data_IF_763331768599
#
_entry.id   IF_763331768599
#
_cell.length_a   1.000
_cell.length_b   1.000
_cell.length_c   1.000
_cell.angle_alpha   90.00
_cell.angle_beta   90.00
_cell.angle_gamma   90.00
#
_symmetry.space_group_name_H-M   'P 1'
#
loop_
_entity.id
_entity.type
_entity.pdbx_description
1 polymer ?
#
# COMPACT_ATOMS: atom_id res chain seq x y z
N UNK A 1 -11.37 -1.46 31.83
CA UNK A 1 -12.01 -1.03 30.53
C UNK A 1 -10.58 -1.04 29.86
N UNK A 2 -10.36 -1.03 28.89
CA UNK A 2 -9.01 -0.67 28.10
C UNK A 2 -8.75 0.56 27.25
N UNK A 3 -9.46 1.57 27.00
CA UNK A 3 -9.44 2.71 26.80
C UNK A 3 -8.58 3.31 27.43
N UNK A 4 -7.44 4.45 26.84
CA UNK A 4 -6.50 5.28 27.19
C UNK A 4 -7.64 6.41 28.22
N UNK A 5 -7.71 6.72 29.17
CA UNK A 5 -8.71 7.59 29.67
C UNK A 5 -7.62 9.36 30.29
N UNK A 6 -5.99 8.71 29.85
CA UNK A 6 -5.70 9.73 29.51
C UNK A 6 -5.72 10.58 28.12
N UNK A 7 -6.14 10.07 27.33
CA UNK A 7 -6.19 10.67 26.05
C UNK A 7 -7.74 11.50 25.99
N UNK A 8 -8.00 12.51 25.53
CA UNK A 8 -9.39 13.37 26.03
C UNK A 8 -9.94 13.46 24.29
N UNK A 9 -8.62 13.95 23.63
CA UNK A 9 -8.75 14.65 22.30
C UNK A 9 -7.78 13.98 20.97
N UNK A 10 -8.06 13.65 19.92
CA UNK A 10 -7.42 13.38 18.97
C UNK A 10 -7.16 13.91 17.78
N UNK A 11 -6.16 14.15 17.16
CA UNK A 11 -6.21 14.82 15.49
C UNK A 11 -5.67 13.88 15.15
N UNK A 12 -7.14 13.81 13.60
CA UNK A 12 -7.10 12.78 12.83
C UNK A 12 -6.20 13.56 11.23
N UNK A 13 -5.33 12.85 10.66
CA UNK A 13 -4.53 13.63 9.09
C UNK A 13 -5.54 12.61 8.42
N UNK A 14 -5.90 13.31 7.38
CA UNK A 14 -6.51 13.15 6.13
C UNK A 14 -5.70 12.98 4.85
N UNK A 15 -5.84 12.39 4.09
CA UNK A 15 -5.13 11.78 2.38
C UNK A 15 -4.77 13.28 1.42
N UNK A 16 -5.09 14.41 2.24
CA UNK A 16 -5.57 15.44 0.99
C UNK A 16 -6.30 15.64 -0.19
N UNK A 17 -6.21 15.68 -1.46
CA UNK A 17 -7.24 15.55 -2.50
C UNK A 17 -6.66 14.15 -3.30
N UNK A 18 -7.98 13.78 -3.64
CA UNK A 18 -8.18 12.66 -4.10
C UNK A 18 -7.51 12.47 -5.42
N UNK A 19 -6.19 11.53 -5.08
CA UNK A 19 -5.11 11.22 -6.66
C UNK A 19 -5.04 10.17 -6.90
N UNK A 20 -4.70 10.05 -8.03
CA UNK A 20 -4.44 8.77 -8.74
C UNK A 20 -3.04 8.20 -7.86
N UNK A 21 -3.59 6.72 -7.13
CA UNK A 21 -2.12 6.40 -5.90
C UNK A 21 -2.80 6.60 -4.44
N UNK A 22 -3.78 7.66 -4.39
CA UNK A 22 -4.00 7.90 -3.09
C UNK A 22 -5.38 8.61 -3.39
N UNK A 23 -6.49 7.34 -3.68
CA UNK A 23 -7.59 7.79 -3.92
C UNK A 23 -8.94 7.66 -2.51
N UNK A 24 -10.24 6.88 -2.75
CA UNK A 24 -11.52 6.87 -1.54
C UNK A 24 -11.51 5.69 -0.67
N UNK A 25 -10.06 5.47 -0.82
CA UNK A 25 -9.69 4.37 0.09
C UNK A 25 -9.03 4.91 1.83
N UNK A 26 -8.48 5.84 1.42
CA UNK A 26 -8.03 6.59 2.56
C UNK A 26 -9.48 7.70 3.24
N UNK A 27 -9.96 8.09 2.40
CA UNK A 27 -11.58 8.62 3.13
C UNK A 27 -12.04 7.79 3.53
N UNK A 28 -12.82 6.42 3.35
CA UNK A 28 -13.27 5.00 4.03
C UNK A 28 -12.12 5.17 5.23
N UNK A 29 -11.35 4.59 5.02
CA UNK A 29 -10.50 4.46 6.50
C UNK A 29 -10.42 5.71 7.25
N UNK A 30 -10.30 6.96 7.33
CA UNK A 30 -10.26 8.22 7.74
C UNK A 30 -11.90 8.36 8.44
N UNK A 31 -12.68 8.17 7.42
CA UNK A 31 -14.24 8.19 8.10
C UNK A 31 -14.30 7.60 9.05
N UNK A 32 -13.90 5.80 9.02
CA UNK A 32 -14.00 4.49 9.97
C UNK A 32 -13.40 5.25 11.31
N UNK A 33 -12.24 5.51 11.19
CA UNK A 33 -11.53 6.19 12.21
C UNK A 33 -12.16 7.30 13.27
N UNK A 34 -12.63 8.34 12.52
CA UNK A 34 -13.61 9.63 13.25
C UNK A 34 -14.84 9.15 13.88
N UNK A 35 -15.41 7.93 13.25
CA UNK A 35 -16.61 7.39 14.03
C UNK A 35 -16.19 6.17 14.81
N UNK A 36 -15.27 5.54 14.72
CA UNK A 36 -14.89 4.49 16.01
C UNK A 36 -14.26 5.41 17.67
N UNK A 37 -13.53 6.40 17.17
CA UNK A 37 -13.14 7.22 18.31
C UNK A 37 -14.16 7.86 18.88
N UNK A 38 -15.15 8.72 17.89
CA UNK A 38 -16.16 9.44 18.64
C UNK A 38 -16.93 8.32 19.48
N UNK A 39 -17.27 7.21 18.97
CA UNK A 39 -17.95 5.75 19.49
C UNK A 39 -17.01 5.45 21.28
N UNK A 40 -16.57 5.75 21.25
CA UNK A 40 -15.63 5.70 22.15
C UNK A 40 -15.10 6.93 23.74
N UNK A 41 -16.19 7.74 23.07
CA UNK A 41 -16.01 9.28 23.54
C UNK A 41 -14.99 9.91 23.71
N UNK A 42 -14.02 9.88 22.56
CA UNK A 42 -13.05 10.94 22.45
C UNK A 42 -13.55 12.33 21.12
N UNK A 43 -12.78 13.73 21.58
CA UNK A 43 -13.38 14.12 20.67
C UNK A 43 -11.99 14.61 19.44
N UNK A 44 -12.75 14.10 18.93
CA UNK A 44 -12.06 14.08 17.34
C UNK A 44 -11.97 15.51 16.60
N UNK A 45 -10.79 15.97 16.35
CA UNK A 45 -10.51 16.96 15.28
C UNK A 45 -10.05 16.29 13.62
N UNK A 46 -10.45 16.43 12.71
CA UNK A 46 -10.32 16.00 11.93
C UNK A 46 -9.41 17.27 10.81
N UNK A 47 -8.19 17.06 10.09
CA UNK A 47 -7.68 17.86 9.45
C UNK A 47 -7.56 16.85 7.71
N UNK A 48 -8.23 17.31 6.58
CA UNK A 48 -8.55 17.05 5.37
C UNK A 48 -8.83 18.17 3.86
N UNK A 49 -7.85 18.43 3.45
CA UNK A 49 -7.77 19.58 2.00
C UNK A 49 -9.06 19.07 1.05
N UNK A 50 -9.55 18.40 1.22
CA UNK A 50 -10.83 17.80 -0.22
C UNK A 50 -12.24 17.80 0.79
N UNK A 51 -13.40 19.08 0.52
CA UNK A 51 -13.93 19.25 1.39
C UNK A 51 -15.17 18.30 0.95
N UNK A 52 -14.79 17.34 -0.45
CA UNK A 52 -16.42 16.58 -0.87
C UNK A 52 -15.80 15.15 -0.75
N UNK A 53 -15.14 14.74 0.28
CA UNK A 53 -14.99 13.29 1.09
C UNK A 53 -15.74 13.38 2.31
N UNK A 54 -15.98 11.75 2.72
CA UNK A 54 -16.76 11.06 3.81
C UNK A 54 -16.67 11.75 4.83
N UNK A 55 -15.07 11.76 4.94
CA UNK A 55 -14.37 12.02 6.62
C UNK A 55 -14.55 13.53 6.74
N UNK A 56 -14.87 14.90 5.87
CA UNK A 56 -15.09 15.98 6.07
C UNK A 56 -16.20 16.37 6.13
N UNK A 57 -17.51 15.04 6.16
CA UNK A 57 -18.90 15.71 6.35
C UNK A 57 -18.88 16.38 7.97
N UNK A 58 -19.39 17.03 8.07
CA UNK A 58 -19.79 17.96 9.77
C UNK A 58 -20.24 16.94 10.56
N UNK A 59 -20.75 16.00 10.61
CA UNK A 59 -21.10 14.56 11.80
C UNK A 59 -19.92 13.56 11.83
N UNK A 60 -18.75 13.75 11.40
CA UNK A 60 -17.62 12.69 11.35
C UNK A 60 -16.75 13.03 12.41
N UNK A 61 -16.44 14.49 12.74
CA UNK A 61 -15.47 14.87 13.59
C UNK A 61 -16.37 16.54 14.27
N UNK A 62 -15.91 16.52 15.50
CA UNK A 62 -16.25 17.60 16.58
C UNK A 62 -15.76 18.67 16.00
N UNK A 63 -14.42 18.49 15.36
CA UNK A 63 -14.15 19.92 14.60
C UNK A 63 -13.22 19.58 13.19
N UNK A 64 -13.53 20.19 12.30
CA UNK A 64 -13.05 19.68 10.71
C UNK A 64 -12.65 20.87 10.32
N UNK A 65 -11.06 20.77 9.96
CA UNK A 65 -10.15 21.63 8.90
C UNK A 65 -10.00 21.50 7.83
N UNK A 66 -10.78 21.76 6.70
CA UNK A 66 -10.68 22.04 5.14
C UNK A 66 -9.60 23.06 5.19
N UNK A 67 -8.38 22.17 4.95
CA UNK A 67 -7.16 22.90 4.98
C UNK A 67 -5.71 21.64 4.44
N UNK A 68 -5.02 22.66 4.16
CA UNK A 68 -3.83 21.73 3.08
C UNK A 68 -3.41 20.64 4.86
N UNK A 69 -3.05 19.45 4.52
CA UNK A 69 -1.96 18.43 5.18
C UNK A 69 -0.78 18.56 4.75
N UNK A 70 -0.52 20.13 5.57
CA UNK A 70 0.93 20.45 5.39
C UNK A 70 1.44 20.96 7.11
N UNK A 71 2.55 20.62 7.39
CA UNK A 71 2.98 20.52 8.57
C UNK A 71 2.81 21.85 9.12
N UNK A 72 2.66 23.08 8.44
CA UNK A 72 3.05 24.46 9.09
C UNK A 72 1.49 24.52 9.32
N UNK A 73 0.23 24.17 8.36
CA UNK A 73 -0.79 24.33 8.85
C UNK A 73 -1.30 23.72 10.07
N UNK A 74 -1.10 22.53 9.79
CA UNK A 74 -1.44 21.23 10.77
C UNK A 74 -0.76 21.83 12.20
N UNK A 75 0.54 22.94 12.32
CA UNK A 75 1.18 23.10 13.49
C UNK A 75 -0.02 24.26 14.16
N UNK A 76 -0.40 24.86 13.60
CA UNK A 76 -1.53 26.47 13.52
C UNK A 76 -2.66 25.64 14.09
N UNK A 77 -3.07 24.79 13.65
CA UNK A 77 -4.55 23.78 14.12
C UNK A 77 -4.07 23.48 15.79
N UNK A 78 -3.06 22.48 15.99
CA UNK A 78 -2.18 21.97 17.20
C UNK A 78 -2.26 23.09 18.29
N UNK A 79 -1.40 24.18 18.00
CA UNK A 79 -1.48 25.56 18.38
C UNK A 79 -3.26 25.69 19.11
N UNK A 80 -3.98 25.71 18.09
CA UNK A 80 -5.68 26.09 18.29
C UNK A 80 -6.29 25.07 19.29
N UNK A 81 -6.31 23.66 18.88
CA UNK A 81 -7.21 22.90 18.93
C UNK A 81 -6.23 21.89 20.64
N UNK A 82 -5.37 21.99 20.67
CA UNK A 82 -4.32 20.98 21.65
C UNK A 82 -4.68 19.79 21.89
N UNK A 83 -4.73 19.31 21.02
CA UNK A 83 -5.11 17.52 20.98
C UNK A 83 -4.23 16.82 22.03
N UNK A 84 -4.56 15.90 22.64
CA UNK A 84 -3.91 15.15 23.48
C UNK A 84 -2.78 13.71 22.65
N UNK A 85 -3.62 13.18 20.96
CA UNK A 85 -2.83 12.54 20.43
C UNK A 85 -2.78 13.08 18.94
N UNK A 86 -2.22 12.70 18.41
CA UNK A 86 -2.31 12.61 16.47
C UNK A 86 -2.38 11.33 16.11
N UNK A 87 -3.08 11.14 15.06
CA UNK A 87 -3.70 9.83 14.43
C UNK A 87 -3.13 9.73 12.87
N UNK A 88 -1.90 9.54 12.69
CA UNK A 88 -1.26 9.89 10.90
C UNK A 88 -1.74 9.01 10.33
N UNK A 89 -1.86 7.31 10.71
CA UNK A 89 -1.97 5.97 10.03
C UNK A 89 -3.15 5.86 8.75
N UNK A 90 -4.16 6.82 8.79
CA UNK A 90 -5.69 6.80 7.98
C UNK A 90 -5.50 7.41 6.96
N UNK A 91 -4.41 8.21 6.69
CA UNK A 91 -4.48 9.39 5.51
C UNK A 91 -3.40 9.49 4.88
N UNK A 92 -2.66 7.79 4.72
CA UNK A 92 -1.68 7.58 3.60
C UNK A 92 -0.53 8.09 3.95
N UNK A 93 0.09 8.50 2.37
CA UNK A 93 1.68 8.91 3.07
C UNK A 93 1.69 10.50 2.87
N UNK A 94 0.63 11.03 2.99
CA UNK A 94 0.72 12.69 2.93
C UNK A 94 0.29 12.62 4.35
N UNK A 95 -0.28 12.17 4.75
CA UNK A 95 -0.64 11.96 6.33
C UNK A 95 0.54 11.88 7.04
N UNK A 96 1.71 10.69 7.38
CA UNK A 96 2.81 10.23 7.55
C UNK A 96 3.87 11.09 7.72
N UNK A 97 4.25 11.80 6.19
CA UNK A 97 5.14 12.58 6.27
C UNK A 97 4.94 13.93 6.71
N UNK A 98 3.65 14.43 7.00
CA UNK A 98 3.32 15.65 7.54
C UNK A 98 3.31 15.20 9.21
N UNK A 99 3.14 13.92 9.55
CA UNK A 99 3.13 13.71 11.00
C UNK A 99 5.27 13.75 11.40
N UNK A 100 5.57 13.00 10.70
CA UNK A 100 7.31 13.28 10.47
C UNK A 100 7.80 14.71 10.57
N UNK A 101 7.24 14.98 9.27
CA UNK A 101 7.62 16.75 9.96
C UNK A 101 7.31 17.46 10.54
N UNK A 102 6.08 17.27 11.58
CA UNK A 102 5.28 18.16 12.56
C UNK A 102 6.85 17.21 13.91
N UNK A 103 7.14 16.36 13.79
CA UNK A 103 8.05 15.81 15.31
C UNK A 103 9.38 16.50 14.74
N UNK A 104 9.88 16.08 14.13
CA UNK A 104 10.97 16.77 13.38
C UNK A 104 11.02 18.45 13.58
N UNK A 105 10.32 18.81 13.22
CA UNK A 105 10.13 20.47 14.25
C UNK A 105 9.99 20.71 15.30
N UNK A 106 9.80 19.15 16.42
CA UNK A 106 9.56 19.80 17.57
C UNK A 106 7.68 20.13 18.19
N UNK A 107 7.21 20.05 16.90
CA UNK A 107 5.70 21.16 17.26
C UNK A 107 5.15 20.05 18.46
N UNK A 108 5.32 18.40 18.21
CA UNK A 108 4.61 17.90 19.08
C UNK A 108 4.90 17.75 20.01
N UNK A 109 6.18 17.73 20.53
CA UNK A 109 7.15 18.08 21.87
C UNK A 109 6.70 19.13 22.36
N UNK A 110 6.37 19.86 21.82
CA UNK A 110 6.34 21.65 21.89
C UNK A 110 4.94 21.64 22.68
N UNK A 111 3.86 20.51 22.16
CA UNK A 111 2.58 21.31 22.55
C UNK A 111 1.91 19.87 23.37
N UNK A 112 3.16 18.72 23.20
CA UNK A 112 2.35 17.64 24.57
C UNK A 112 1.96 16.63 23.50
N UNK A 113 1.56 16.98 22.53
CA UNK A 113 1.25 15.79 21.49
C UNK A 113 1.94 13.88 21.24
N UNK A 114 1.13 13.20 21.40
CA UNK A 114 1.47 12.16 21.25
C UNK A 114 1.17 11.64 19.74
N UNK A 115 2.42 11.04 19.26
CA UNK A 115 1.72 9.99 18.24
C UNK A 115 1.24 8.62 18.60
N UNK A 116 0.00 8.42 18.10
CA UNK A 116 -0.58 7.16 18.58
C UNK A 116 -0.84 6.48 16.40
N UNK A 117 -0.66 4.88 16.65
CA UNK A 117 -1.12 4.52 15.58
C UNK A 117 -0.04 3.22 14.97
N UNK A 118 1.19 4.22 15.29
CA UNK A 118 3.09 3.89 14.69
C UNK A 118 3.60 5.20 15.13
N UNK A 119 4.89 4.48 16.17
CA UNK A 119 6.11 5.46 16.40
C UNK A 119 6.82 6.06 14.73
N UNK A 120 7.66 7.16 15.48
CA UNK A 120 8.48 7.58 14.20
C UNK A 120 9.20 6.44 14.24
N UNK A 121 9.88 5.96 15.03
CA UNK A 121 10.95 4.80 15.19
C UNK A 121 9.98 3.48 13.87
N UNK A 122 8.99 3.49 14.24
CA UNK A 122 8.65 2.51 13.00
C UNK A 122 8.49 2.73 11.70
N UNK A 123 7.93 3.97 11.35
CA UNK A 123 7.38 4.69 10.33
C UNK A 123 8.83 4.17 9.66
N UNK A 124 9.59 5.60 10.44
CA UNK A 124 11.60 5.53 9.67
C UNK A 124 12.40 4.30 9.15
N UNK A 125 11.67 3.52 10.31
CA UNK A 125 12.46 1.77 9.51
C UNK A 125 11.98 1.53 8.47
N UNK A 126 10.63 1.25 8.71
CA UNK A 126 9.30 0.72 7.20
C UNK A 126 9.65 1.63 5.93
N UNK A 127 10.05 2.96 5.84
CA UNK A 127 9.96 4.04 5.21
C UNK A 127 11.59 4.38 4.34
N UNK A 128 12.09 3.93 4.87
CA UNK A 128 13.45 4.03 4.31
C UNK A 128 14.24 2.61 4.38
N UNK A 129 14.89 2.77 3.33
CA UNK A 129 15.14 1.36 2.35
C UNK A 129 16.45 0.83 3.00
N UNK A 130 16.71 1.11 3.38
CA UNK A 130 18.40 1.38 3.89
C UNK A 130 18.37 0.38 5.38
N UNK A 131 17.39 1.13 6.50
CA UNK A 131 16.99 0.01 7.43
C UNK A 131 15.63 -0.54 7.31
N UNK A 132 15.11 -0.22 6.54
CA UNK A 132 14.05 -1.81 6.33
C UNK A 132 14.96 -3.36 5.86
N UNK A 133 15.85 -3.23 5.16
CA UNK A 133 17.06 -4.07 4.22
C UNK A 133 17.94 -4.62 5.72
N UNK A 134 18.15 -3.53 6.53
CA UNK A 134 18.87 -4.26 8.04
C UNK A 134 18.05 -4.66 8.26
N UNK A 135 16.65 -4.34 8.78
CA UNK A 135 15.86 -4.87 9.69
C UNK A 135 15.32 -6.46 9.26
N UNK A 136 15.08 -6.54 7.83
CA UNK A 136 15.17 -7.66 6.98
C UNK A 136 15.99 -8.64 7.08
N UNK A 137 17.29 -8.16 7.22
CA UNK A 137 18.16 -9.20 7.09
C UNK A 137 18.45 -9.88 8.68
N UNK A 138 18.34 -8.79 9.62
CA UNK A 138 18.31 -8.95 11.41
C UNK A 138 17.23 -10.39 11.61
N UNK A 139 16.13 -10.46 10.75
CA UNK A 139 14.80 -11.46 11.02
C UNK A 139 15.15 -12.73 10.16
N UNK A 140 16.35 -12.51 9.17
CA UNK A 140 16.42 -13.41 7.95
C UNK A 140 15.67 -13.80 7.14
N UNK A 141 15.06 -12.40 6.81
CA UNK A 141 14.24 -12.37 5.65
C UNK A 141 15.07 -12.20 4.30
N UNK A 142 15.04 -12.14 3.04
CA UNK A 142 15.62 -11.67 2.13
C UNK A 142 14.76 -10.53 1.75
N UNK A 143 15.45 -9.45 0.88
CA UNK A 143 15.30 -8.12 0.11
C UNK A 143 15.61 -8.28 -1.43
N UNK A 144 15.02 -7.44 -2.42
CA UNK A 144 15.48 -7.61 -3.64
C UNK A 144 17.32 -7.29 -2.95
N UNK A 145 18.28 -7.53 -3.97
CA UNK A 145 19.40 -7.32 -4.32
C UNK A 145 19.57 -6.02 -4.47
N UNK A 146 20.17 -5.04 -3.78
CA UNK A 146 20.20 -3.56 -4.28
C UNK A 146 21.55 -3.24 -3.38
N UNK A 147 22.43 -2.02 -3.89
CA UNK A 147 23.38 -1.66 -4.05
C UNK A 147 23.30 0.02 -3.92
N UNK A 148 24.24 1.19 -3.40
CA UNK A 148 24.34 2.29 -3.64
C UNK A 148 25.83 2.40 -4.56
N UNK A 149 25.85 3.34 -5.52
CA UNK A 149 27.14 3.38 -6.37
C UNK A 149 26.80 5.11 -6.07
N UNK A 150 28.13 5.66 -6.18
CA UNK A 150 28.65 6.99 -6.49
C UNK A 150 29.30 7.34 -7.74
N UNK A 151 30.08 6.37 -7.88
CA UNK A 151 30.41 6.63 -9.25
C UNK A 151 30.10 5.38 -10.87
N UNK A 152 30.37 5.45 -11.65
CA UNK A 152 29.96 4.53 -12.66
C UNK A 152 30.87 3.57 -12.73
N UNK A 153 32.06 3.05 -12.29
CA UNK A 153 33.00 2.14 -11.60
C UNK A 153 32.29 1.85 -10.81
N UNK A 154 31.82 1.75 -9.29
CA UNK A 154 31.12 1.32 -8.57
C UNK A 154 30.07 0.45 -9.11
N UNK A 155 28.93 1.30 -10.27
CA UNK A 155 27.51 1.07 -10.34
C UNK A 155 28.01 -0.43 -11.08
N UNK A 156 29.09 -0.48 -12.10
CA UNK A 156 29.61 -1.73 -12.69
C UNK A 156 29.71 -2.48 -12.04
N UNK A 157 30.06 -2.89 -10.31
CA UNK A 157 30.55 -3.55 -9.56
C UNK A 157 29.20 -4.06 -8.74
N UNK A 158 28.13 -3.48 -9.15
CA UNK A 158 27.04 -3.66 -8.46
C UNK A 158 26.30 -4.58 -9.45
N UNK A 159 26.27 -4.27 -10.47
CA UNK A 159 25.51 -4.85 -11.92
C UNK A 159 26.44 -6.42 -11.93
N UNK A 160 27.47 -6.72 -11.40
CA UNK A 160 28.40 -8.25 -11.57
C UNK A 160 27.27 -9.02 -10.48
N UNK A 161 26.80 -8.11 -9.10
CA UNK A 161 26.07 -8.96 -8.44
C UNK A 161 24.95 -9.19 -8.48
N UNK A 162 24.12 -7.14 -9.21
CA UNK A 162 22.19 -7.49 -9.65
C UNK A 162 22.03 -8.79 -10.47
N UNK A 163 22.99 -8.25 -11.62
CA UNK A 163 22.45 -9.10 -13.23
C UNK A 163 21.55 -7.65 -14.17
N UNK A 164 21.47 -8.77 -15.23
CA UNK A 164 19.94 -7.96 -15.99
C UNK A 164 18.90 -8.89 -15.56
N UNK A 165 17.47 -8.41 -16.16
CA UNK A 165 17.28 -6.27 -15.97
C UNK A 165 17.71 -6.04 -14.46
N UNK A 166 18.22 -4.60 -14.40
CA UNK A 166 18.36 -4.28 -13.30
C UNK A 166 17.71 -2.65 -13.59
N UNK A 167 16.96 -2.32 -11.95
CA UNK A 167 16.64 -0.66 -12.03
C UNK A 167 17.71 -0.12 -11.44
N UNK A 168 17.40 1.23 -12.13
CA UNK A 168 18.61 2.18 -11.50
C UNK A 168 17.62 3.18 -11.37
N UNK A 169 17.77 3.70 -9.79
CA UNK A 169 17.12 4.90 -9.30
C UNK A 169 17.86 6.31 -8.81
N UNK A 170 18.03 6.82 -9.36
CA UNK A 170 19.08 8.45 -8.74
C UNK A 170 18.12 8.30 -7.46
N UNK A 171 18.96 9.02 -6.04
CA UNK A 171 18.99 9.22 -4.91
C UNK A 171 18.15 10.85 -5.20
N UNK A 172 17.37 11.23 -4.24
CA UNK A 172 16.71 12.67 -4.06
C UNK A 172 16.22 12.83 -5.45
N UNK A 173 16.19 12.05 -6.29
CA UNK A 173 15.26 12.99 -7.34
C UNK A 173 13.60 12.53 -7.23
N UNK A 174 13.00 13.34 -8.05
CA UNK A 174 11.38 13.89 -7.68
C UNK A 174 10.89 12.39 -8.91
N UNK A 175 9.76 12.19 -8.89
CA UNK A 175 9.23 11.23 -10.13
C UNK A 175 9.55 10.41 -10.71
N UNK A 176 10.61 10.02 -10.29
CA UNK A 176 11.54 9.01 -11.31
C UNK A 176 12.50 9.35 -12.25
N UNK A 177 13.00 10.69 -12.24
CA UNK A 177 13.74 11.38 -13.01
C UNK A 177 15.14 10.91 -13.16
N UNK A 178 15.53 10.45 -14.41
CA UNK A 178 16.91 10.00 -14.58
C UNK A 178 17.11 8.83 -14.02
N UNK A 179 15.90 7.99 -13.85
CA UNK A 179 16.09 6.78 -13.40
C UNK A 179 15.34 5.72 -14.79
N UNK A 180 15.56 4.38 -14.59
CA UNK A 180 15.23 3.45 -15.59
C UNK A 180 15.64 1.93 -15.54
N UNK A 181 14.99 1.13 -16.31
CA UNK A 181 15.55 -0.36 -16.56
C UNK A 181 16.43 -0.78 -17.57
N UNK A 182 17.33 -1.29 -17.47
CA UNK A 182 18.37 -1.79 -18.13
C UNK A 182 18.63 -3.48 -18.11
N UNK A 183 17.97 -3.11 -19.24
CA UNK A 183 18.20 -5.07 -20.16
C UNK A 183 19.65 -5.25 -20.85
N UNK A 184 20.13 -4.64 -20.90
CA UNK A 184 21.91 -4.54 -21.53
C UNK A 184 23.12 -3.14 -20.98
N UNK A 185 24.29 -3.88 -21.55
CA UNK A 185 25.19 -2.79 -20.68
C UNK A 185 25.37 -1.32 -21.21
N UNK A 186 24.64 -1.27 -22.39
CA UNK A 186 24.79 0.09 -22.91
C UNK A 186 23.40 0.95 -22.36
N UNK A 187 22.56 0.24 -22.44
CA UNK A 187 21.48 0.97 -21.55
C UNK A 187 21.95 1.35 -20.07
N UNK A 188 22.19 0.47 -19.30
CA UNK A 188 22.81 0.21 -17.66
C UNK A 188 23.43 1.79 -18.02
N UNK A 189 24.72 2.13 -18.72
CA UNK A 189 25.80 2.91 -19.03
C UNK A 189 25.05 4.20 -18.99
N UNK A 190 24.23 4.42 -20.20
CA UNK A 190 23.31 5.39 -20.15
C UNK A 190 22.77 6.07 -19.21
N UNK A 191 21.88 5.00 -18.78
CA UNK A 191 21.13 5.51 -17.37
C UNK A 191 21.42 5.73 -15.77
N UNK A 192 23.25 5.02 -16.14
CA UNK A 192 23.99 5.15 -14.80
C UNK A 192 23.97 7.19 -15.20
N UNK A 193 24.87 7.10 -16.26
CA UNK A 193 25.62 8.50 -16.44
C UNK A 193 24.48 9.54 -15.97
N UNK A 194 23.72 9.48 -16.38
CA UNK A 194 22.55 10.50 -16.74
C UNK A 194 21.81 10.60 -15.24
N UNK A 195 21.69 9.45 -14.33
CA UNK A 195 21.18 9.43 -13.32
C UNK A 195 22.27 10.17 -11.88
N UNK A 196 23.49 9.96 -11.99
CA UNK A 196 24.55 10.64 -11.51
C UNK A 196 24.62 11.77 -11.96
N UNK A 197 24.39 12.68 -12.87
CA UNK A 197 23.89 13.83 -13.31
C UNK A 197 22.87 14.71 -12.46
N UNK A 198 22.18 13.49 -13.00
CA UNK A 198 20.74 14.09 -11.82
C UNK A 198 20.13 13.90 -10.72
N UNK A 199 21.35 13.21 -9.91
CA UNK A 199 21.23 13.28 -8.81
C UNK A 199 21.77 14.27 -7.95
N UNK A 200 21.47 15.04 -6.90
CA UNK A 200 21.67 16.07 -6.05
C UNK A 200 23.20 15.50 -5.41
N UNK A 201 23.67 14.11 -4.81
CA UNK A 201 24.39 13.50 -3.80
C UNK A 201 25.60 12.31 -5.27
N UNK A 202 25.27 12.51 -6.82
CA UNK A 202 25.99 11.50 -7.13
C UNK A 202 25.60 10.48 -6.60
N UNK A 203 24.17 9.76 -5.96
CA UNK A 203 23.81 8.34 -6.08
C UNK A 203 22.84 7.86 -6.76
N UNK A 204 22.88 6.54 -6.88
CA UNK A 204 22.52 5.53 -7.37
C UNK A 204 21.97 4.43 -6.55
N UNK A 205 20.80 4.27 -6.63
CA UNK A 205 20.61 2.73 -5.89
C UNK A 205 20.05 2.28 -7.17
N UNK A 206 20.96 0.59 -7.13
CA UNK A 206 21.09 -0.27 -8.05
C UNK A 206 20.07 -1.55 -7.98
N UNK A 207 19.13 -1.97 -8.09
CA UNK A 207 18.60 -2.84 -7.68
C UNK A 207 18.17 -4.06 -8.68
N UNK A 208 17.78 -5.24 -8.12
CA UNK A 208 18.03 -6.48 -8.90
C UNK A 208 16.41 -6.13 -9.49
N UNK A 209 16.11 -6.44 -10.94
CA UNK A 209 14.49 -6.63 -11.81
C UNK A 209 13.86 -7.62 -10.89
N UNK A 210 12.89 -7.49 -10.26
CA UNK A 210 11.58 -8.38 -10.15
C UNK A 210 10.52 -8.36 -11.24
N UNK A 211 10.64 -7.91 -12.24
CA UNK A 211 10.11 -8.13 -13.59
C UNK A 211 9.47 -9.36 -13.76
N UNK A 212 8.40 -10.03 -13.89
CA UNK A 212 7.96 -11.11 -14.11
C UNK A 212 7.64 -11.97 -13.19
N UNK A 213 8.20 -11.44 -11.80
CA UNK A 213 7.90 -12.32 -10.64
C UNK A 213 6.31 -12.30 -9.99
N UNK A 214 6.17 -13.23 -9.31
CA UNK A 214 4.36 -13.34 -8.84
C UNK A 214 4.58 -12.26 -7.89
N UNK A 215 3.77 -11.64 -7.36
CA UNK A 215 2.92 -10.61 -6.47
C UNK A 215 2.14 -11.22 -5.49
N UNK A 216 2.35 -10.89 -4.37
CA UNK A 216 1.62 -11.34 -3.19
C UNK A 216 1.62 -10.14 -2.46
N UNK A 217 0.35 -10.11 -1.32
CA UNK A 217 0.44 -9.17 -0.31
C UNK A 217 -0.18 -9.90 0.99
N UNK A 218 0.21 -9.56 2.68
CA UNK A 218 -0.53 -9.89 3.20
C UNK A 218 -1.21 -8.69 4.14
N UNK A 219 -2.25 -8.87 4.05
CA UNK A 219 -3.06 -7.70 5.32
C UNK A 219 -3.30 -8.55 6.53
N UNK A 220 -2.28 -7.70 7.25
CA UNK A 220 -1.73 -7.63 8.81
C UNK A 220 -2.10 -6.91 10.18
N UNK A 221 -2.51 -7.56 11.15
CA UNK A 221 -3.06 -6.20 12.11
C UNK A 221 -2.40 -6.69 13.40
N UNK A 222 -1.38 -6.31 13.97
CA UNK A 222 -1.29 -6.42 15.43
C UNK A 222 -1.44 -5.46 16.51
N UNK A 223 -1.36 -5.76 17.48
CA UNK A 223 -1.81 -4.99 19.10
C UNK A 223 -0.40 -5.25 20.08
N UNK A 224 -0.60 -4.24 20.93
CA UNK A 224 0.36 -4.20 21.73
C UNK A 224 0.43 -5.28 22.77
N UNK A 225 -0.30 -6.33 22.70
CA UNK A 225 -0.08 -7.68 23.87
C UNK A 225 0.81 -8.63 22.78
N UNK A 226 1.06 -8.55 21.27
CA UNK A 226 1.42 -9.04 20.69
C UNK A 226 0.61 -10.26 20.25
N UNK A 227 -0.86 -9.82 19.94
CA UNK A 227 -1.49 -10.64 19.27
C UNK A 227 -1.90 -10.08 17.79
N UNK A 228 -1.10 -11.00 16.77
CA UNK A 228 -0.77 -10.77 15.50
C UNK A 228 -1.68 -11.36 14.48
N UNK A 229 -2.70 -10.92 13.52
CA UNK A 229 -3.36 -11.79 12.29
C UNK A 229 -3.44 -11.57 11.07
N UNK A 230 -3.36 -12.25 10.75
CA UNK A 230 -3.45 -12.20 9.29
C UNK A 230 -5.42 -11.82 8.64
N UNK A 231 -5.36 -11.04 8.11
CA UNK A 231 -7.01 -10.87 7.74
C UNK A 231 -7.03 -10.88 6.03
N UNK A 232 -6.30 -11.15 5.39
CA UNK A 232 -6.45 -12.07 4.14
C UNK A 232 -4.96 -11.73 3.44
N UNK A 233 -5.08 -12.96 2.30
CA UNK A 233 -3.94 -13.18 1.62
C UNK A 233 -4.25 -12.55 -0.22
N UNK A 234 -3.66 -11.97 -0.57
CA UNK A 234 -4.18 -10.91 -1.80
C UNK A 234 -2.99 -11.07 -2.86
N UNK A 235 -3.55 -11.74 -3.82
CA UNK A 235 -2.60 -12.33 -5.57
C UNK A 235 -3.13 -11.22 -5.85
N UNK A 236 -1.61 -10.12 -6.75
CA UNK A 236 -1.80 -9.62 -7.90
C UNK A 236 -1.46 -10.73 -9.26
N UNK A 237 -2.63 -10.55 -10.23
CA UNK A 237 -2.40 -12.20 -11.48
C UNK A 237 -1.98 -11.22 -12.21
N UNK A 238 -1.39 -9.74 -12.55
CA UNK A 238 -0.42 -9.12 -13.53
C UNK A 238 1.01 -9.44 -12.43
N UNK A 239 1.82 -9.90 -13.77
CA UNK A 239 3.16 -9.95 -12.85
C UNK A 239 3.64 -8.97 -12.59
N UNK A 240 5.47 -8.85 -11.85
CA UNK A 240 5.24 -7.53 -11.25
C UNK A 240 6.58 -6.83 -12.51
N UNK A 241 6.04 -5.43 -12.27
CA UNK A 241 6.40 -4.52 -13.50
C UNK A 241 5.16 -3.85 -13.74
N UNK A 242 3.73 -4.15 -13.56
CA UNK A 242 2.55 -3.31 -12.96
C UNK A 242 2.16 -3.02 -11.62
N UNK A 243 1.91 -2.06 -11.96
CA UNK A 243 1.89 -1.22 -9.91
C UNK A 243 0.82 -2.39 -9.83
N UNK A 244 0.28 -2.32 -7.79
CA UNK A 244 -0.16 -3.47 -7.21
C UNK A 244 -1.69 -2.74 -8.03
N UNK A 245 -2.00 -1.24 -7.86
CA UNK A 245 -3.11 -0.61 -7.97
C UNK A 245 -3.72 -1.22 -9.53
N UNK A 246 -3.13 -1.27 -10.51
CA UNK A 246 -3.27 -0.67 -11.85
C UNK A 246 -3.50 -3.09 -12.31
N UNK A 247 -2.82 -3.85 -11.05
CA UNK A 247 -3.24 -5.11 -11.31
C UNK A 247 -4.75 -5.58 -11.12
N UNK A 248 -5.08 -6.59 -11.61
CA UNK A 248 -6.36 -7.82 -11.21
C UNK A 248 -5.67 -8.57 -10.19
N UNK A 249 -6.53 -8.18 -9.09
CA UNK A 249 -6.22 -8.62 -7.92
C UNK A 249 -7.58 -9.67 -7.22
N UNK A 250 -6.77 -10.92 -6.51
CA UNK A 250 -7.61 -11.99 -5.90
C UNK A 250 -7.54 -12.49 -5.04
N UNK A 251 -8.54 -12.32 -3.98
CA UNK A 251 -9.13 -12.51 -2.43
C UNK A 251 -9.32 -13.64 -2.09
N UNK A 252 -8.86 -14.78 -1.35
CA UNK A 252 -7.62 -15.33 -0.94
C UNK A 252 -6.67 -15.71 -1.98
N UNK A 253 -5.40 -15.67 -1.71
CA UNK A 253 -3.93 -15.97 -2.72
C UNK A 253 -4.65 -17.03 -3.53
N UNK A 254 -4.53 -17.33 -4.99
CA UNK A 254 -4.84 -18.86 -5.47
C UNK A 254 -4.04 -19.59 -6.39
N UNK A 255 -3.05 -18.83 -6.06
CA UNK A 255 -1.71 -19.89 -6.42
C UNK A 255 -0.48 -20.31 -5.53
N UNK A 256 -0.59 -19.72 -4.48
CA UNK A 256 0.62 -20.26 -3.29
C UNK A 256 -0.17 -21.68 -2.81
N UNK A 257 0.64 -22.18 -2.67
CA UNK A 257 0.47 -23.91 -1.75
C UNK A 257 0.59 -23.48 -0.68
N UNK A 258 0.20 -24.21 0.63
CA UNK A 258 0.18 -23.95 1.73
C UNK A 258 1.80 -23.52 2.68
N UNK A 259 2.48 -24.61 2.25
CA UNK A 259 3.98 -24.31 2.23
C UNK A 259 4.02 -22.43 2.39
N UNK A 260 3.58 -22.13 0.95
CA UNK A 260 4.55 -21.14 0.59
C UNK A 260 3.49 -20.10 1.24
N UNK A 261 2.05 -19.84 1.42
CA UNK A 261 1.45 -19.23 2.54
C UNK A 261 1.96 -19.24 3.97
N UNK A 262 2.16 -20.37 4.44
CA UNK A 262 2.94 -20.47 5.75
C UNK A 262 4.14 -19.82 5.82
N UNK A 263 5.32 -19.76 4.91
CA UNK A 263 6.05 -18.95 4.87
C UNK A 263 5.73 -17.47 4.56
N UNK A 264 5.15 -16.92 4.42
CA UNK A 264 4.66 -15.48 4.04
C UNK A 264 4.13 -15.06 4.96
N UNK A 265 3.14 -16.25 5.66
CA UNK A 265 2.25 -15.56 7.01
C UNK A 265 3.62 -15.25 8.72
N UNK A 266 4.43 -16.44 8.33
CA UNK A 266 5.15 -16.31 9.32
C UNK A 266 6.41 -15.10 9.23
N UNK A 267 6.72 -14.84 7.73
CA UNK A 267 7.58 -13.34 7.52
C UNK A 267 6.67 -12.42 7.76
N UNK A 268 5.48 -12.52 7.69
CA UNK A 268 4.58 -11.24 8.01
C UNK A 268 4.40 -9.89 9.32
N UNK A 269 4.25 -11.79 10.26
CA UNK A 269 4.31 -11.60 11.42
C UNK A 269 5.83 -10.98 12.15
N UNK A 270 6.93 -11.46 11.57
CA UNK A 270 8.37 -11.04 12.23
C UNK A 270 8.67 -9.93 11.20
N UNK A 271 8.07 -9.31 10.70
CA UNK A 271 7.88 -7.91 9.63
C UNK A 271 7.71 -6.85 10.80
N UNK A 272 6.58 -7.55 11.06
CA UNK A 272 5.44 -6.43 12.22
C UNK A 272 6.16 -6.22 13.36
N UNK A 273 6.95 -7.54 14.07
CA UNK A 273 7.33 -7.15 15.08
C UNK A 273 8.67 -6.35 14.99
N UNK A 274 9.46 -6.48 13.92
CA UNK A 274 10.71 -6.44 13.78
C UNK A 274 10.94 -4.58 13.79
N UNK A 275 10.11 -4.01 12.80
CA UNK A 275 9.58 -2.83 12.04
C UNK A 275 8.75 -1.78 13.53
N UNK A 276 7.96 -2.57 14.36
CA UNK A 276 7.76 -2.33 15.57
C UNK A 276 6.25 -1.72 15.54
N UNK A 277 5.37 -2.38 14.41
CA UNK A 277 3.96 -1.72 14.50
C UNK A 277 2.98 -2.94 15.21
N UNK A 278 2.59 -1.83 16.72
CA UNK A 278 2.01 -2.62 17.61
C UNK A 278 0.18 -2.47 17.77
N UNK A 279 0.14 -0.97 17.08
CA UNK A 279 -1.55 -0.48 17.10
C UNK A 279 -1.81 -0.39 15.93
N UNK A 280 -2.04 -1.23 14.88
CA UNK A 280 -2.75 -1.50 13.66
C UNK A 280 -2.75 -2.49 12.87
N UNK A 281 -3.12 -2.08 11.57
CA UNK A 281 -3.12 -2.63 10.31
C UNK A 281 -1.69 -2.69 9.60
N UNK A 282 -1.58 -2.93 8.77
CA UNK A 282 -0.22 -2.71 8.00
C UNK A 282 -0.38 -4.10 6.41
N UNK A 283 0.15 -3.79 5.29
CA UNK A 283 0.57 -4.55 4.49
C UNK A 283 1.68 -4.84 3.97
N UNK A 284 2.15 -6.35 3.98
CA UNK A 284 3.58 -6.51 3.89
C UNK A 284 3.31 -7.35 2.03
N UNK A 285 4.50 -7.04 1.61
CA UNK A 285 4.45 -6.81 -0.41
C UNK A 285 5.45 -8.37 -0.43
N UNK A 286 5.16 -9.43 -1.23
CA UNK A 286 5.94 -10.27 -1.21
C UNK A 286 6.37 -10.31 -2.84
N UNK A 287 7.39 -10.85 -3.68
CA UNK A 287 7.45 -10.97 -4.63
C UNK A 287 8.45 -12.63 -4.83
N UNK A 288 7.80 -13.67 -5.75
CA UNK A 288 8.06 -14.50 -5.92
C UNK A 288 8.50 -14.95 -7.23
N UNK A 289 9.72 -15.26 -7.23
CA UNK A 289 10.37 -15.95 -8.40
C UNK A 289 9.58 -17.11 -8.90
N UNK A 290 9.27 -16.95 -10.16
CA UNK A 290 8.20 -18.35 -10.77
C UNK A 290 9.45 -19.38 -10.90
N UNK A 291 10.67 -19.45 -11.56
CA UNK A 291 11.62 -20.55 -11.99
C UNK A 291 12.03 -20.79 -10.53
N UNK A 292 12.37 -20.47 -9.72
CA UNK A 292 13.01 -21.17 -8.20
C UNK A 292 12.02 -20.87 -7.10
N UNK A 293 11.49 -20.99 -7.32
CA UNK A 293 9.90 -20.06 -5.72
C UNK A 293 11.02 -19.26 -4.47
N UNK A 294 11.90 -18.67 -5.40
CA UNK A 294 12.59 -17.66 -3.56
C UNK A 294 11.29 -16.54 -3.60
N UNK A 295 11.51 -16.31 -2.05
CA UNK A 295 10.15 -15.62 -1.90
C UNK A 295 11.25 -14.17 -1.64
N UNK A 296 11.29 -12.97 -1.44
CA UNK A 296 11.69 -11.93 -0.62
C UNK A 296 10.63 -10.87 -0.87
N UNK A 297 10.57 -9.88 0.64
CA UNK A 297 10.07 -8.96 0.93
C UNK A 297 10.16 -7.77 0.48
N UNK A 298 9.40 -7.14 -0.45
CA UNK A 298 9.22 -6.03 -0.78
C UNK A 298 8.84 -4.72 -0.09
N UNK A 299 8.36 -4.34 -0.10
CA UNK A 299 7.75 -3.52 1.39
C UNK A 299 6.91 -3.69 2.03
N UNK A 300 6.89 -2.62 3.31
CA UNK A 300 5.92 -2.77 4.51
C UNK A 300 5.38 -1.80 4.55
N UNK A 301 3.90 -1.13 4.62
CA UNK A 301 3.20 -0.03 4.71
C UNK A 301 3.03 -0.21 6.28
N UNK A 302 3.59 0.66 7.15
CA UNK A 302 3.41 0.79 8.55
C UNK A 302 2.26 1.39 8.73
N UNK A 303 0.95 1.59 7.98
CA UNK A 303 -0.23 2.35 8.06
C UNK A 303 -1.74 1.71 7.44
N UNK A 304 -2.70 1.96 7.47
CA UNK A 304 -3.86 1.19 7.16
C UNK A 304 -3.54 1.22 5.19
N UNK A 305 -3.50 0.92 4.84
CA UNK A 305 -3.29 0.62 2.99
C UNK A 305 -4.78 0.79 2.28
N UNK A 306 -4.84 1.31 0.92
CA UNK A 306 -5.78 0.98 -0.36
C UNK A 306 -5.83 -0.47 -0.13
N UNK A 307 -5.40 -1.30 0.28
CA UNK A 307 -5.63 -2.89 0.05
C UNK A 307 -6.23 -3.24 1.43
N UNK A 308 -5.59 -2.65 2.67
CA UNK A 308 -6.80 -2.67 3.76
C UNK A 308 -7.89 -2.25 3.51
N UNK A 309 -8.38 -1.27 2.49
CA UNK A 309 -9.91 -1.04 2.42
C UNK A 309 -10.55 -1.82 1.49
N UNK A 310 -9.60 -2.68 0.72
CA UNK A 310 -10.33 -3.53 -0.28
C UNK A 310 -10.23 -5.33 0.45
N UNK A 311 -9.37 -5.50 1.24
CA UNK A 311 -9.51 -6.44 2.40
C UNK A 311 -10.72 -6.36 3.55
N UNK A 312 -10.59 -5.31 4.16
CA UNK A 312 -12.02 -4.98 4.71
C UNK A 312 -13.48 -5.40 4.30
N UNK A 313 -13.33 -4.96 2.77
CA UNK A 313 -14.80 -5.16 2.06
C UNK A 313 -14.52 -7.20 2.12
N UNK A 314 -13.80 -7.95 1.65
CA UNK A 314 -13.77 -8.86 1.16
C UNK A 314 -14.07 -9.68 1.88
N UNK A 315 -13.22 -9.25 3.16
CA UNK A 315 -13.61 -9.99 4.50
C UNK A 315 -14.66 -10.18 4.93
N UNK A 316 -15.00 -8.55 5.39
CA UNK A 316 -16.00 -8.09 6.38
C UNK A 316 -15.40 -7.66 7.79
N UNK A 317 -14.19 -7.70 7.79
CA UNK A 317 -13.53 -7.64 8.82
C UNK A 317 -12.60 -6.02 8.88
N UNK A 318 -13.19 -5.30 9.90
CA UNK A 318 -13.12 -3.46 9.46
C UNK A 318 -11.85 -3.06 10.31
N UNK A 319 -10.58 -3.24 9.44
CA UNK A 319 -9.23 -2.75 9.43
C UNK A 319 -9.10 -1.48 9.55
N UNK A 320 -9.51 -0.62 9.30
CA UNK A 320 -9.45 0.74 9.80
C UNK A 320 -9.95 1.40 11.12
N UNK A 321 -11.43 0.45 11.69
CA UNK A 321 -12.01 0.58 13.00
C UNK A 321 -11.48 -0.48 13.83
N UNK A 322 -10.91 -1.17 13.75
CA UNK A 322 -9.89 -1.82 14.51
C UNK A 322 -8.56 -1.43 14.79
N UNK A 323 -8.01 -0.96 13.84
CA UNK A 323 -6.64 -0.34 13.83
C UNK A 323 -6.67 1.14 14.87
N UNK A 324 -7.83 1.76 14.24
CA UNK A 324 -8.42 3.11 15.36
C UNK A 324 -8.38 3.01 17.06
N UNK A 325 -9.35 1.76 16.93
CA UNK A 325 -9.18 1.42 18.59
C UNK A 325 -8.07 0.89 19.06
N UNK A 326 -6.99 0.37 18.61
CA UNK A 326 -6.30 -0.87 18.91
C UNK A 326 -4.91 0.88 19.42
N UNK A 327 -5.22 1.63 18.47
CA UNK A 327 -4.43 2.77 18.66
C UNK A 327 -4.67 3.95 20.05
N UNK A 328 -5.90 3.76 20.26
CA UNK A 328 -6.19 4.01 21.57
C UNK A 328 -6.40 3.00 22.93
N UNK A 329 -5.62 1.69 22.92
CA UNK A 329 -5.12 0.98 23.75
C UNK A 329 -5.92 -0.53 23.80
N UNK A 330 -7.23 -0.15 23.30
CA UNK A 330 -7.29 -1.82 22.83
C UNK A 330 -6.77 -3.09 22.18
N UNK A 331 -6.99 -4.13 22.82
CA UNK A 331 -6.78 -5.19 22.35
C UNK A 331 -7.34 -6.30 21.21
N UNK A 332 -6.84 -6.96 20.04
CA UNK A 332 -7.52 -7.67 19.34
C UNK A 332 -8.56 -8.69 20.26
N UNK A 333 -8.18 -9.42 21.35
CA UNK A 333 -9.05 -9.87 22.22
C UNK A 333 -10.26 -9.42 23.02
N UNK A 334 -9.82 -8.19 23.40
CA UNK A 334 -10.70 -7.10 23.63
C UNK A 334 -12.27 -6.51 22.79
N UNK A 335 -11.71 -6.64 21.50
CA UNK A 335 -12.32 -6.03 20.64
C UNK A 335 -13.45 -7.37 20.38
N UNK A 336 -14.85 -7.41 19.91
CA UNK A 336 -15.40 -8.01 19.45
C UNK A 336 -15.76 -8.21 17.83
N UNK A 337 -15.47 -9.13 16.97
CA UNK A 337 -15.36 -9.84 15.85
C UNK A 337 -16.81 -9.28 14.98
N UNK A 338 -16.46 -8.19 14.24
CA UNK A 338 -17.98 -7.84 13.65
C UNK A 338 -18.55 -8.54 12.71
N UNK A 339 -17.67 -9.51 11.77
CA UNK A 339 -17.94 -10.80 11.21
C UNK A 339 -18.75 -12.01 11.48
N UNK A 340 -18.84 -12.39 12.59
CA UNK A 340 -19.65 -13.01 14.02
C UNK A 340 -20.77 -12.13 14.47
N UNK A 341 -21.03 -10.77 14.72
CA UNK A 341 -21.61 -10.37 15.06
C UNK A 341 -21.37 -10.14 16.11
N UNK A 342 -19.90 -10.12 17.21
CA UNK A 342 -19.24 -10.14 18.70
C UNK A 342 -19.21 -11.23 18.86
N UNK A 343 -19.72 -12.59 18.62
CA UNK A 343 -19.42 -14.10 19.07
C UNK A 343 -18.51 -13.92 19.30
N UNK A 344 -17.30 -13.99 18.93
CA UNK A 344 -16.03 -14.24 18.85
C UNK A 344 -15.09 -12.75 19.11
N UNK A 345 -14.05 -12.69 19.52
CA UNK A 345 -12.81 -11.80 19.70
C UNK A 345 -12.14 -11.76 18.21
N UNK A 346 -11.71 -10.15 17.96
CA UNK A 346 -11.16 -9.55 16.79
C UNK A 346 -9.64 -10.30 16.54
N UNK A 347 -9.44 -11.36 17.66
CA UNK A 347 -8.22 -11.79 17.31
C UNK A 347 -8.50 -13.23 16.62
N UNK A 348 -9.65 -13.34 15.97
CA UNK A 348 -9.28 -14.48 14.96
C UNK A 348 -9.85 -14.72 13.92
N UNK A 349 -8.09 -14.81 13.28
CA UNK A 349 -8.38 -14.65 11.75
C UNK A 349 -9.63 -15.09 11.08
N UNK A 350 -9.59 -14.06 10.11
CA UNK A 350 -10.81 -14.28 9.01
C UNK A 350 -10.19 -15.46 7.57
N UNK A 351 -11.60 -16.49 8.18
CA UNK A 351 -11.82 -17.45 7.12
C UNK A 351 -12.82 -17.52 6.11
N UNK A 352 -12.26 -17.41 4.66
CA UNK A 352 -14.02 -16.61 3.82
C UNK A 352 -13.80 -18.10 2.73
N UNK A 353 -15.15 -18.49 2.49
CA UNK A 353 -15.12 -19.57 1.72
C UNK A 353 -15.75 -19.53 0.39
N UNK A 354 -15.75 -17.90 -0.36
CA UNK A 354 -15.76 -17.35 -1.36
C UNK A 354 -14.58 -16.69 -1.88
N UNK A 355 -14.71 -15.99 -3.40
CA UNK A 355 -13.40 -15.56 -3.66
C UNK A 355 -14.12 -14.24 -4.32
N UNK A 356 -12.93 -12.67 -4.28
CA UNK A 356 -13.11 -11.81 -4.51
C UNK A 356 -11.97 -11.70 -5.39
N UNK A 357 -12.59 -10.55 -6.48
CA UNK A 357 -11.64 -10.37 -7.71
C UNK A 357 -12.13 -9.27 -7.47
N UNK A 358 -11.07 -8.05 -7.74
CA UNK A 358 -10.94 -6.61 -7.99
C UNK A 358 -10.36 -6.69 -9.53
N UNK A 359 -11.14 -5.30 -10.38
CA UNK A 359 -10.30 -5.13 -11.43
C UNK A 359 -10.57 -3.67 -11.95
N UNK A 360 -8.93 -3.35 -12.21
CA UNK A 360 -9.37 -2.04 -12.43
C UNK A 360 -9.91 -1.25 -13.00
N UNK A 361 -9.95 0.25 -13.22
CA UNK A 361 -10.72 0.79 -13.99
C UNK A 361 -9.83 2.16 -14.37
N UNK A 362 -9.81 2.10 -16.03
CA UNK A 362 -8.45 3.24 -16.36
C UNK A 362 -9.29 3.96 -17.44
N UNK A 363 -9.44 5.35 -17.52
CA UNK A 363 -10.20 6.42 -18.54
C UNK A 363 -8.84 7.04 -19.47
N UNK A 364 -8.49 5.97 -20.45
CA UNK A 364 -7.34 6.09 -21.07
C UNK A 364 -7.86 7.09 -22.93
N UNK A 365 -9.36 6.65 -22.59
CA UNK A 365 -10.66 7.07 -23.63
C UNK A 365 -10.56 8.56 -23.29
N UNK A 366 -10.30 9.81 -21.88
CA UNK A 366 -10.26 10.83 -21.83
C UNK A 366 -9.35 11.77 -22.36
N UNK A 367 -7.45 11.10 -22.13
CA UNK A 367 -6.81 11.50 -22.58
C UNK A 367 -5.68 10.64 -23.28
N UNK A 368 -6.14 11.06 -24.82
CA UNK A 368 -5.81 10.87 -25.98
C UNK A 368 -4.20 10.66 -26.57
N UNK A 369 -3.05 11.65 -25.14
CA UNK A 369 -1.96 11.34 -25.50
C UNK A 369 -1.86 10.75 -24.49
N UNK A 370 -2.42 9.89 -23.48
CA UNK A 370 -1.23 8.90 -22.37
C UNK A 370 -1.24 7.95 -23.34
N UNK A 371 0.36 7.73 -22.40
CA UNK A 371 0.79 6.41 -22.93
C UNK A 371 -0.11 5.14 -21.79
N UNK A 372 -1.00 4.19 -22.41
CA UNK A 372 -1.67 2.99 -22.21
C UNK A 372 -1.52 1.92 -21.48
N UNK A 373 0.00 2.11 -21.98
CA UNK A 373 1.22 0.65 -21.40
C UNK A 373 1.18 0.81 -20.16
N UNK A 374 0.85 -0.08 -18.90
CA UNK A 374 1.09 0.01 -17.54
C UNK A 374 2.24 -0.52 -17.00
N UNK A 375 2.44 0.22 -16.18
CA UNK A 375 3.94 -0.10 -15.54
C UNK A 375 4.31 0.32 -14.34
N UNK A 376 5.16 0.48 -13.07
CA UNK A 376 5.25 0.28 -12.11
C UNK A 376 4.81 1.86 -11.45
N UNK A 377 4.22 2.90 -12.54
CA UNK A 377 3.45 3.64 -11.75
C UNK A 377 2.13 3.59 -12.16
N UNK A 378 1.21 3.70 -11.25
CA UNK A 378 -0.54 3.82 -10.76
C UNK A 378 -0.73 4.38 -11.95
N UNK A 379 -2.16 4.33 -12.87
CA UNK A 379 -2.58 4.91 -14.01
C UNK A 379 -4.01 4.50 -13.88
N UNK A 380 -4.40 3.89 -13.02
CA UNK A 380 -6.03 3.18 -12.70
C UNK A 380 -6.65 4.60 -12.07
N UNK A 381 -7.88 4.96 -12.29
CA UNK A 381 -8.74 6.06 -11.83
C UNK A 381 -9.88 5.38 -10.53
N UNK A 382 -9.48 4.18 -10.54
CA UNK A 382 -11.41 3.40 -9.92
C UNK A 382 -10.63 2.35 -10.06
N UNK A 383 -11.55 1.08 -9.38
CA UNK A 383 -12.10 -0.28 -9.73
C UNK A 383 -13.24 -0.85 -9.52
N UNK A 384 -13.52 -2.19 -9.33
CA UNK A 384 -14.82 -3.04 -9.26
C UNK A 384 -13.81 -3.94 -8.13
N UNK A 385 -15.31 -4.47 -7.60
CA UNK A 385 -15.15 -5.54 -6.47
C UNK A 385 -15.81 -6.38 -7.05
N UNK A 386 -15.79 -7.62 -7.28
CA UNK A 386 -16.66 -8.92 -7.35
C UNK A 386 -16.83 -10.07 -6.58
N UNK A 387 -17.69 -10.92 -5.92
CA UNK A 387 -17.68 -11.95 -5.16
C UNK A 387 -18.62 -13.05 -6.03
N UNK A 388 -17.73 -14.09 -5.79
CA UNK A 388 -18.59 -15.42 -6.45
C UNK A 388 -17.65 -16.38 -5.52
N UNK A 389 -18.69 -17.86 -5.91
CA UNK A 389 -18.03 -18.96 -4.98
C UNK A 389 -16.55 -19.63 -5.78
N UNK A 390 -16.09 -18.91 -6.60
CA UNK A 390 -15.29 -19.82 -7.36
C UNK A 390 -14.45 -18.34 -8.06
N UNK A 391 -13.02 -18.50 -8.30
CA UNK A 391 -12.54 -17.28 -9.15
C UNK A 391 -12.96 -17.06 -10.65
N UNK A 392 -13.97 -18.08 -11.59
CA UNK A 392 -14.36 -17.77 -12.49
C UNK A 392 -15.66 -16.96 -12.46
N UNK A 393 -16.24 -17.07 -11.44
CA UNK A 393 -17.36 -16.17 -10.88
C UNK A 393 -17.02 -15.20 -10.59
N UNK A 394 -16.37 -14.89 -9.67
CA UNK A 394 -15.92 -13.58 -9.28
C UNK A 394 -15.24 -12.64 -10.12
N UNK A 395 -14.23 -13.47 -11.13
CA UNK A 395 -13.81 -12.32 -12.37
C UNK A 395 -14.74 -12.01 -13.48
N UNK A 396 -15.54 -12.59 -13.81
CA UNK A 396 -16.45 -12.61 -14.89
C UNK A 396 -18.15 -11.08 -14.50
N UNK A 397 -18.18 -11.68 -12.93
CA UNK A 397 -18.75 -10.94 -12.29
C UNK A 397 -18.15 -9.29 -12.20
N UNK A 398 -17.16 -8.84 -12.32
CA UNK A 398 -16.15 -7.91 -11.60
C UNK A 398 -15.79 -7.64 -13.56
N UNK A 399 -15.57 -8.09 -14.50
CA UNK A 399 -15.68 -7.44 -15.59
C UNK A 399 -16.78 -6.85 -16.57
N UNK A 400 -17.96 -7.50 -15.37
CA UNK A 400 -19.49 -6.81 -15.66
C UNK A 400 -19.39 -5.79 -15.02
N UNK A 401 -19.13 -5.73 -14.07
CA UNK A 401 -19.05 -4.77 -12.99
C UNK A 401 -18.42 -3.16 -12.99
N UNK A 402 -17.74 -3.40 -14.19
CA UNK A 402 -17.07 -2.02 -14.73
C UNK A 402 -17.60 -1.27 -15.41
N UNK A 403 -19.03 -1.85 -16.37
CA UNK A 403 -19.93 -1.16 -17.16
C UNK A 403 -18.93 -0.14 -18.38
N UNK A 404 -18.46 -1.16 -18.94
CA UNK A 404 -17.69 -0.65 -19.95
C UNK A 404 -17.89 -1.03 -20.94
N UNK A 405 -19.18 -1.72 -21.35
CA UNK A 405 -19.93 -2.76 -22.07
C UNK A 405 -19.31 -3.93 -22.86
N UNK A 406 -18.97 -4.50 -21.94
CA UNK A 406 -18.45 -6.26 -21.98
C UNK A 406 -19.17 -7.07 -20.83
N UNK A 407 -19.49 -8.13 -21.56
CA UNK A 407 -20.78 -8.93 -20.61
C UNK A 407 -19.64 -9.88 -19.74
N UNK A 408 -18.42 -10.02 -20.11
CA UNK A 408 -17.22 -10.44 -19.54
C UNK A 408 -15.99 -11.16 -20.52
N UNK A 409 -15.43 -12.11 -20.45
CA UNK A 409 -14.78 -12.40 -21.48
C UNK A 409 -14.83 -12.28 -22.79
N UNK A 410 -15.06 -11.19 -23.53
CA UNK A 410 -15.64 -11.68 -24.59
C UNK A 410 -13.85 -10.88 -25.98
N UNK A 411 -13.75 -11.56 -27.11
CA UNK A 411 -12.59 -11.41 -27.71
C UNK A 411 -12.46 -9.85 -28.26
N UNK A 412 -11.84 -9.11 -28.12
CA UNK A 412 -11.68 -7.71 -28.78
C UNK A 412 -11.07 -7.69 -29.75
N UNK A 413 -10.25 -8.64 -30.02
CA UNK A 413 -8.98 -8.80 -31.37
C UNK A 413 -9.67 -9.79 -31.46
N UNK A 414 -9.91 -10.78 -32.85
CA UNK A 414 -9.88 -11.37 -34.01
C UNK A 414 -9.08 -11.55 -34.77
N UNK A 415 -8.09 -13.23 -34.55
CA UNK A 415 -6.96 -13.06 -35.37
C UNK A 415 -7.53 -13.66 -36.56
N UNK A 416 -7.61 -12.71 -37.90
CA UNK A 416 -8.12 -13.17 -39.21
C UNK A 416 -6.95 -13.84 -40.34
N UNK A 417 -5.89 -12.93 -40.28
CA UNK A 417 -4.90 -13.03 -40.80
C UNK A 417 -3.22 -12.72 -40.00
N UNK A 418 -2.21 -12.95 -40.95
CA UNK A 418 -0.62 -12.63 -40.05
C UNK A 418 -0.83 -11.41 -39.04
N UNK A 419 -0.99 -10.34 -39.77
CA UNK A 419 -1.16 -8.97 -39.06
C UNK A 419 -1.90 -9.05 -37.67
N UNK A 420 -3.17 -9.27 -37.90
CA UNK A 420 -3.60 -9.68 -36.66
C UNK A 420 -3.29 -10.30 -35.70
N UNK A 421 -2.26 -11.40 -35.88
CA UNK A 421 -1.55 -12.46 -35.16
C UNK A 421 -0.18 -11.69 -34.38
N UNK A 422 0.13 -10.65 -35.03
CA UNK A 422 0.95 -10.14 -34.82
C UNK A 422 0.57 -8.80 -33.46
N UNK A 423 -0.44 -8.27 -34.02
CA UNK A 423 -0.89 -7.73 -33.11
C UNK A 423 -1.63 -8.36 -31.81
N UNK A 424 -1.97 -9.33 -31.85
CA UNK A 424 -2.64 -10.36 -30.69
C UNK A 424 -1.44 -10.92 -29.39
N UNK A 425 -0.05 -11.07 -30.42
CA UNK A 425 0.86 -11.38 -29.74
C UNK A 425 1.41 -9.70 -28.91
N UNK A 426 1.74 -8.81 -29.33
CA UNK A 426 1.91 -7.44 -29.55
C UNK A 426 1.04 -7.13 -28.04
N UNK A 427 0.01 -7.22 -27.87
CA UNK A 427 -1.19 -6.95 -27.02
C UNK A 427 -0.89 -8.20 -25.99
N UNK A 428 -0.70 -9.36 -25.41
CA UNK A 428 -0.23 -10.52 -24.87
C UNK A 428 1.12 -9.96 -23.93
N UNK A 429 2.05 -8.80 -24.58
CA UNK A 429 3.48 -9.34 -24.44
C UNK A 429 3.45 -7.77 -23.64
N UNK A 430 2.55 -7.19 -23.69
CA UNK A 430 2.98 -5.75 -23.25
C UNK A 430 1.51 -5.21 -22.10
N UNK A 431 1.52 -5.01 -20.74
CA UNK A 431 0.34 -5.10 -19.96
C UNK A 431 -0.22 -3.53 -20.78
N UNK A 432 -1.11 -3.87 -20.74
CA UNK A 432 -2.11 -2.78 -21.32
C UNK A 432 -3.69 -2.76 -20.76
N UNK A 433 -4.55 -1.97 -20.87
CA UNK A 433 -5.73 -1.42 -19.72
C UNK A 433 -6.70 -2.71 -20.32
N UNK A 434 -6.43 -3.08 -21.57
CA UNK A 434 -7.55 -3.83 -21.75
C UNK A 434 -6.78 -5.47 -22.06
N UNK A 435 -5.87 -5.85 -21.88
CA UNK A 435 -4.92 -7.17 -21.47
C UNK A 435 -6.24 -8.68 -21.34
N UNK A 436 -6.95 -8.28 -20.59
CA UNK A 436 -8.09 -8.61 -20.57
C UNK A 436 -8.94 -9.41 -21.05
N UNK A 437 -9.25 -8.84 -22.24
CA UNK A 437 -10.15 -8.74 -23.58
C UNK A 437 -9.39 -9.20 -24.68
#
# INVERSE_FOLDING_TARGET
MPRRSDIESILILGAGPIVIGQACEFDYSGAQACKALREEGYRVILVNSNPATIMTDPAMADSTYIEPVEWQTVAKIIEKERPCALLPTMGGQTALNCALKLDAEGVLAKYGVEMIGATQEAIDKAEDREKFDVAMKKIGLETPRAEIAHTLEEAFGVLEKVGFPCIIRPSFTMGGSGGGIAYNRVEFETICKRGLELSPTNELLIDESLIGWKEFEMEVVRDTNDNCIIICSIENLDAMGVHTGDSITVAPAQTLTDKEYQLMRNASLAVLREIGVETGGSNVQFGQCPDTGRIVVIEMNPRVSRSSALASKATGFPIAKVAAKLAVGYTLDELANDITGGVTPASFEPSIDYVVTKVPRFAFEKFATADAKLTTQMKSVGEVMAIGRTFQESVQKALRGLEVGSAGFEPRLVVTDDDSRVELVKQLTHPGAERIW
#
